data_IF_152234127284
#
_entry.id   IF_152234127284
#
_cell.length_a   1.000
_cell.length_b   1.000
_cell.length_c   1.000
_cell.angle_alpha   90.00
_cell.angle_beta   90.00
_cell.angle_gamma   90.00
#
_symmetry.space_group_name_H-M   'P 1'
#
loop_
_entity.id
_entity.type
_entity.pdbx_description
1 polymer ?
#
# COMPACT_ATOMS: atom_id res chain seq x y z
N UNK A 1 7.17 9.81 -18.72
CA UNK A 1 8.72 9.22 -18.95
C UNK A 1 9.49 10.24 -17.49
N UNK A 2 8.89 10.64 -16.62
CA UNK A 2 9.65 10.94 -15.61
C UNK A 2 10.07 10.40 -14.27
N UNK A 3 10.20 9.00 -14.23
CA UNK A 3 9.85 8.47 -13.01
C UNK A 3 11.29 7.77 -13.03
N UNK A 4 11.60 7.25 -14.28
CA UNK A 4 12.91 6.14 -14.23
C UNK A 4 14.10 6.56 -13.26
N UNK A 5 14.36 8.21 -13.76
CA UNK A 5 16.04 8.48 -12.96
C UNK A 5 15.68 8.40 -11.52
N UNK A 6 14.59 8.80 -11.04
CA UNK A 6 14.43 8.41 -9.19
C UNK A 6 14.03 7.23 -8.88
N UNK A 7 13.67 6.43 -9.68
CA UNK A 7 13.67 4.84 -9.14
C UNK A 7 15.01 4.24 -8.87
N UNK A 8 16.24 4.59 -10.24
CA UNK A 8 17.37 3.91 -10.32
C UNK A 8 18.09 4.91 -9.04
N UNK A 9 18.25 5.73 -8.87
CA UNK A 9 18.59 6.90 -7.95
C UNK A 9 18.24 5.96 -6.60
N UNK A 10 17.17 5.70 -6.22
CA UNK A 10 16.60 5.49 -5.05
C UNK A 10 17.42 4.04 -4.65
N UNK A 11 17.43 3.07 -5.83
CA UNK A 11 17.51 1.55 -5.78
C UNK A 11 19.27 1.70 -5.55
N UNK A 12 19.97 2.35 -5.72
CA UNK A 12 21.46 2.19 -5.29
C UNK A 12 21.90 3.05 -3.84
N UNK A 13 20.79 4.17 -3.64
CA UNK A 13 20.93 4.70 -2.51
C UNK A 13 20.88 3.54 -1.10
N UNK A 14 19.67 3.05 -1.48
CA UNK A 14 19.32 2.43 -0.88
C UNK A 14 20.42 0.98 -0.34
N UNK A 15 20.80 0.44 -1.16
CA UNK A 15 21.69 -0.24 -1.26
C UNK A 15 23.14 -0.08 -0.27
N UNK A 16 23.41 1.21 -0.87
CA UNK A 16 24.41 1.92 -0.11
C UNK A 16 24.21 2.28 1.46
N UNK A 17 23.05 2.88 1.64
CA UNK A 17 22.29 2.64 3.10
C UNK A 17 22.38 1.60 3.87
N UNK A 18 21.82 0.42 3.34
CA UNK A 18 22.12 -0.62 3.86
C UNK A 18 23.57 -1.25 4.41
N UNK A 19 24.14 -1.39 3.52
CA UNK A 19 25.57 -1.83 3.95
C UNK A 19 26.46 -1.02 4.88
N UNK A 20 25.99 0.84 4.73
CA UNK A 20 26.76 1.51 5.97
C UNK A 20 26.14 1.09 7.35
N UNK A 21 24.90 1.11 7.51
CA UNK A 21 24.24 0.82 8.23
C UNK A 21 24.64 -0.45 8.75
N UNK A 22 24.65 -1.59 8.83
CA UNK A 22 25.35 -2.71 8.80
C UNK A 22 26.49 -2.56 9.30
N UNK A 23 27.35 -1.88 8.25
CA UNK A 23 29.06 -1.59 8.91
C UNK A 23 29.27 -1.02 10.45
N UNK A 24 28.00 -0.23 10.56
CA UNK A 24 28.09 1.00 11.70
C UNK A 24 27.52 0.17 13.11
N UNK A 25 26.68 -0.19 12.68
CA UNK A 25 26.29 -1.51 14.14
C UNK A 25 26.81 -2.49 14.37
N UNK A 26 27.69 -3.37 13.57
CA UNK A 26 28.70 -4.40 13.90
C UNK A 26 30.05 -3.38 14.52
N UNK A 27 30.48 -2.45 14.04
CA UNK A 27 31.32 -1.03 14.64
C UNK A 27 30.96 -0.50 15.87
N UNK A 28 29.60 -0.99 16.29
CA UNK A 28 29.38 0.28 17.56
C UNK A 28 28.90 -1.18 18.47
N UNK A 29 28.14 -2.09 18.10
CA UNK A 29 27.24 -3.38 19.37
C UNK A 29 28.88 -4.36 19.03
N UNK A 30 29.51 -4.93 17.95
CA UNK A 30 30.52 -5.74 17.71
C UNK A 30 29.51 -7.17 17.71
N UNK A 31 30.08 -8.63 18.31
CA UNK A 31 29.36 -9.13 18.03
C UNK A 31 27.96 -9.45 18.65
N UNK A 32 27.88 -8.54 19.53
CA UNK A 32 26.46 -8.57 20.03
C UNK A 32 25.23 -7.33 19.15
N UNK A 33 25.75 -7.47 18.17
CA UNK A 33 24.55 -7.18 16.82
C UNK A 33 24.15 -8.63 16.58
N UNK A 34 24.18 -9.67 16.35
CA UNK A 34 24.11 -11.30 15.98
C UNK A 34 22.65 -11.19 16.16
N UNK A 35 21.74 -11.00 17.61
CA UNK A 35 20.50 -11.33 17.94
C UNK A 35 19.53 -10.40 17.68
N UNK A 36 20.00 -8.70 17.30
CA UNK A 36 19.40 -8.25 16.49
C UNK A 36 19.20 -8.09 14.99
N UNK A 37 20.13 -9.29 14.56
CA UNK A 37 19.49 -9.52 12.87
C UNK A 37 18.55 -10.33 12.78
N UNK A 38 18.05 -10.82 13.72
CA UNK A 38 16.91 -12.03 13.42
C UNK A 38 15.84 -11.44 13.48
N UNK A 39 14.88 -9.81 14.09
CA UNK A 39 13.79 -9.47 13.94
C UNK A 39 14.12 -8.79 13.15
N UNK A 40 15.48 -7.99 12.30
CA UNK A 40 15.18 -7.53 11.25
C UNK A 40 15.49 -8.15 10.04
N UNK A 41 15.42 -9.44 9.49
CA UNK A 41 15.26 -10.33 8.57
C UNK A 41 13.78 -10.82 8.62
N UNK A 42 13.31 -11.12 10.10
CA UNK A 42 12.09 -11.69 9.58
C UNK A 42 10.77 -10.32 9.14
N UNK A 43 11.10 -8.99 9.89
CA UNK A 43 10.68 -8.09 9.11
C UNK A 43 10.62 -7.58 8.06
N UNK A 44 12.27 -7.76 7.42
CA UNK A 44 12.23 -7.90 5.84
C UNK A 44 10.92 -8.43 5.30
N UNK A 45 10.73 -10.22 5.78
CA UNK A 45 10.56 -11.08 4.91
C UNK A 45 8.93 -10.86 5.29
N UNK A 46 8.27 -10.32 6.11
CA UNK A 46 7.01 -10.37 6.80
C UNK A 46 6.50 -9.15 6.34
N UNK A 47 7.45 -7.85 5.19
CA UNK A 47 7.09 -7.09 4.47
C UNK A 47 6.37 -7.92 3.11
N UNK A 48 6.94 -8.72 2.52
CA UNK A 48 6.67 -8.88 0.95
C UNK A 48 4.98 -9.75 1.01
N UNK A 49 4.57 -10.63 2.22
CA UNK A 49 2.96 -11.01 1.97
C UNK A 49 1.95 -9.87 2.53
N UNK A 50 2.13 -8.71 3.67
CA UNK A 50 1.77 -7.94 3.78
C UNK A 50 1.45 -6.84 2.54
N UNK A 51 2.75 -6.42 1.55
CA UNK A 51 2.69 -5.53 0.07
C UNK A 51 1.84 -6.51 -0.66
N UNK A 52 1.75 -7.75 -0.90
CA UNK A 52 0.70 -8.48 -1.78
C UNK A 52 -0.78 -8.27 -1.47
N UNK A 53 -1.07 -8.41 0.14
CA UNK A 53 -2.19 -7.91 0.18
C UNK A 53 -2.84 -6.98 0.26
N UNK A 54 -1.76 -6.09 0.49
CA UNK A 54 -2.42 -4.16 0.24
C UNK A 54 -2.96 -3.99 -1.40
N UNK A 55 -1.64 -4.90 -2.19
CA UNK A 55 -1.98 -5.00 -3.69
C UNK A 55 -3.36 -5.08 -3.82
N UNK A 56 -3.15 -6.33 -3.18
CA UNK A 56 -4.68 -7.29 -4.04
C UNK A 56 -5.85 -6.58 -3.70
N UNK A 57 -5.50 -5.55 -2.51
CA UNK A 57 -7.23 -4.50 -1.96
C UNK A 57 -7.33 -3.21 -3.05
N UNK A 58 -6.27 -2.97 -3.19
CA UNK A 58 -5.95 -2.14 -4.50
C UNK A 58 -6.03 -1.91 -5.53
N UNK A 59 -5.91 -3.30 -5.98
CA UNK A 59 -5.97 -3.59 -7.69
C UNK A 59 -8.30 -3.80 -7.60
N UNK A 60 -8.68 -4.11 -6.74
CA UNK A 60 -10.08 -4.30 -6.37
C UNK A 60 -10.73 -3.15 -6.11
N UNK A 61 -10.13 -2.30 -6.04
CA UNK A 61 -10.55 -0.76 -5.61
C UNK A 61 -10.22 0.10 -7.30
N UNK A 62 -9.19 -0.70 -7.54
CA UNK A 62 -9.10 0.34 -9.19
C UNK A 62 -10.26 -0.50 -10.55
N UNK A 63 -10.54 -2.08 -10.05
CA UNK A 63 -11.80 -2.61 -10.75
C UNK A 63 -12.52 -1.97 -10.82
N UNK A 64 -13.54 -2.05 -9.46
CA UNK A 64 -14.56 -1.20 -8.96
C UNK A 64 -14.74 0.06 -9.26
N UNK A 65 -13.41 1.10 -9.42
CA UNK A 65 -13.69 2.41 -9.65
C UNK A 65 -13.23 2.52 -11.31
N UNK A 66 -12.83 1.65 -12.06
CA UNK A 66 -13.19 1.49 -13.55
C UNK A 66 -14.75 1.14 -14.10
N UNK A 67 -15.30 0.31 -13.54
CA UNK A 67 -16.55 -0.01 -13.40
C UNK A 67 -17.80 1.02 -13.42
N UNK A 68 -17.30 2.12 -12.50
CA UNK A 68 -18.13 2.96 -12.16
C UNK A 68 -17.87 4.43 -12.79
N UNK A 69 -16.38 4.43 -13.90
CA UNK A 69 -16.35 5.19 -14.23
C UNK A 69 -16.71 5.16 -15.72
N UNK A 70 -16.54 3.25 -16.43
CA UNK A 70 -17.03 2.95 -17.74
C UNK A 70 -18.80 3.62 -17.86
N UNK A 71 -19.47 2.87 -16.65
CA UNK A 71 -21.13 3.38 -16.62
C UNK A 71 -21.44 4.65 -16.43
N UNK A 72 -20.75 5.51 -15.69
CA UNK A 72 -20.67 7.00 -16.08
C UNK A 72 -20.85 7.48 -17.17
N UNK A 73 -19.52 6.97 -17.74
CA UNK A 73 -19.38 7.37 -19.50
C UNK A 73 -20.69 7.07 -20.26
N UNK A 74 -21.03 5.89 -20.03
CA UNK A 74 -21.94 4.87 -21.09
C UNK A 74 -23.11 6.06 -20.70
N UNK A 75 -23.68 6.46 -19.58
CA UNK A 75 -24.69 6.94 -19.11
C UNK A 75 -24.71 8.55 -19.90
N UNK A 76 -23.75 9.45 -19.58
CA UNK A 76 -23.26 10.45 -20.45
C UNK A 76 -23.84 10.36 -21.90
N UNK A 77 -22.93 9.36 -22.51
CA UNK A 77 -23.10 9.39 -24.11
C UNK A 77 -25.01 9.03 -24.16
N UNK A 78 -25.09 8.16 -23.64
CA UNK A 78 -26.81 8.02 -23.57
C UNK A 78 -27.54 9.11 -22.98
N UNK A 79 -27.38 10.14 -23.10
CA UNK A 79 -28.35 11.06 -21.83
C UNK A 79 -29.39 11.40 -22.65
N UNK A 80 -29.33 11.74 -23.94
CA UNK A 80 -30.92 12.54 -24.60
C UNK A 80 -31.73 11.10 -24.34
N UNK A 81 -31.48 9.90 -24.64
CA UNK A 81 -32.62 8.67 -24.34
C UNK A 81 -33.36 8.64 -23.04
N UNK A 82 -31.91 8.76 -21.83
CA UNK A 82 -32.41 8.06 -20.45
C UNK A 82 -33.65 9.74 -20.34
N UNK A 83 -33.36 10.61 -20.81
CA UNK A 83 -34.41 11.93 -20.57
C UNK A 83 -35.69 11.97 -21.41
N UNK A 84 -35.48 11.49 -22.31
CA UNK A 84 -36.59 10.98 -23.43
C UNK A 84 -38.12 9.98 -22.88
N UNK A 85 -37.06 9.25 -21.65
CA UNK A 85 -37.39 7.73 -21.33
C UNK A 85 -38.07 8.11 -19.87
N UNK A 86 -37.22 9.16 -19.18
CA UNK A 86 -37.88 9.26 -18.05
C UNK A 86 -36.96 8.18 -16.74
N UNK A 87 -35.79 7.54 -17.16
CA UNK A 87 -35.16 6.60 -16.67
C UNK A 87 -34.04 7.08 -15.93
N UNK A 88 -33.88 8.38 -15.51
CA UNK A 88 -32.97 8.92 -14.69
C UNK A 88 -32.89 8.82 -13.33
N UNK A 89 -33.65 8.66 -12.47
CA UNK A 89 -33.56 8.01 -11.13
C UNK A 89 -33.09 5.92 -11.34
N UNK A 90 -33.33 5.34 -12.68
CA UNK A 90 -33.19 4.11 -12.27
C UNK A 90 -31.15 4.25 -12.97
N UNK A 91 -31.22 4.98 -13.38
CA UNK A 91 -29.39 5.08 -13.35
C UNK A 91 -28.71 5.71 -12.75
N UNK A 92 -29.41 6.42 -11.70
CA UNK A 92 -28.90 7.37 -10.72
C UNK A 92 -28.31 6.36 -9.39
N UNK A 93 -29.75 5.20 -9.27
CA UNK A 93 -29.86 4.62 -8.05
C UNK A 93 -28.53 3.22 -8.94
N UNK A 94 -28.07 2.76 -9.82
CA UNK A 94 -26.89 2.29 -10.82
C UNK A 94 -25.95 2.94 -10.24
N UNK A 95 -25.35 4.11 -10.63
CA UNK A 95 -24.21 4.37 -10.19
C UNK A 95 -24.15 4.53 -8.96
N UNK A 96 -25.41 4.99 -8.05
CA UNK A 96 -24.89 4.66 -6.64
C UNK A 96 -24.51 3.26 -6.10
N UNK A 97 -25.14 2.52 -6.34
CA UNK A 97 -24.90 1.08 -6.30
C UNK A 97 -23.18 0.41 -6.52
N UNK A 98 -22.63 1.10 -8.01
CA UNK A 98 -21.09 0.84 -8.23
C UNK A 98 -20.41 1.64 -7.18
N UNK A 99 -21.10 3.12 -6.49
CA UNK A 99 -20.25 4.03 -5.85
C UNK A 99 -20.01 3.13 -4.28
N UNK A 100 -21.04 2.82 -4.07
CA UNK A 100 -21.14 1.69 -2.84
C UNK A 100 -19.94 0.83 -2.79
N UNK A 101 -19.95 -0.32 -3.72
CA UNK A 101 -18.69 -0.93 -3.67
C UNK A 101 -17.89 -0.48 -3.68
N UNK A 102 -17.06 0.80 -5.03
CA UNK A 102 -15.99 1.30 -4.65
C UNK A 102 -15.28 1.33 -3.43
N UNK A 103 -16.63 2.33 -2.84
CA UNK A 103 -16.15 2.73 -1.18
C UNK A 103 -16.02 1.37 0.00
N UNK A 104 -16.62 0.37 -0.66
CA UNK A 104 -16.33 -0.27 0.38
C UNK A 104 -14.96 -0.73 -0.04
N UNK A 105 -14.49 -1.43 -1.06
CA UNK A 105 -12.95 -1.67 -1.88
C UNK A 105 -12.20 -0.22 -0.99
N UNK A 106 -12.40 1.09 -1.05
CA UNK A 106 -11.59 1.90 -0.50
C UNK A 106 -11.64 1.88 0.93
N UNK A 107 -12.27 2.09 1.89
CA UNK A 107 -12.03 1.41 3.04
C UNK A 107 -11.32 0.63 3.06
N UNK A 108 -11.62 -0.71 2.84
CA UNK A 108 -10.61 -1.55 2.93
C UNK A 108 -9.53 -1.98 2.78
N UNK A 109 -9.19 -1.41 1.71
CA UNK A 109 -7.48 -1.01 0.90
C UNK A 109 -6.77 0.30 2.17
N UNK A 110 -7.52 0.90 2.30
CA UNK A 110 -7.36 2.28 3.25
C UNK A 110 -6.54 1.83 4.69
N UNK A 111 -7.37 0.83 5.22
CA UNK A 111 -7.64 0.21 6.59
C UNK A 111 -6.08 -0.54 6.92
N UNK A 112 -6.17 -1.19 5.78
CA UNK A 112 -4.61 -2.28 5.40
C UNK A 112 -3.73 -1.33 4.94
N UNK A 113 -4.08 -0.61 4.14
CA UNK A 113 -2.83 0.52 4.59
C UNK A 113 -1.91 0.59 6.04
N UNK A 114 -3.01 1.57 6.82
CA UNK A 114 -2.78 2.33 7.83
C UNK A 114 -2.35 1.07 9.08
N UNK A 115 -2.71 -0.09 8.64
CA UNK A 115 -2.34 -1.24 9.48
C UNK A 115 -0.72 -1.24 9.52
N UNK A 116 -0.33 -1.16 8.51
CA UNK A 116 0.82 -1.99 8.14
C UNK A 116 1.65 -0.63 8.32
N UNK A 117 1.01 0.44 7.78
CA UNK A 117 2.25 1.53 8.26
C UNK A 117 2.52 1.70 9.65
N UNK A 118 1.09 1.53 10.87
CA UNK A 118 1.40 1.38 12.15
C UNK A 118 2.54 0.71 12.34
N UNK A 119 2.33 -0.56 11.80
CA UNK A 119 3.25 -2.10 12.52
C UNK A 119 4.65 -1.79 11.73
N UNK A 120 4.95 -0.98 10.55
CA UNK A 120 6.00 -0.44 10.38
C UNK A 120 7.19 0.42 11.13
N UNK A 121 6.07 1.79 11.62
CA UNK A 121 6.67 2.57 12.67
C UNK A 121 7.19 2.65 13.92
N UNK A 122 6.26 1.24 14.03
CA UNK A 122 6.59 0.48 15.69
C UNK A 122 7.67 -0.35 15.59
N UNK A 123 7.88 -1.21 14.11
CA UNK A 123 9.15 -2.36 13.86
C UNK A 123 10.59 -1.30 14.69
N UNK A 124 11.26 -0.44 14.48
CA UNK A 124 12.30 0.55 15.00
C UNK A 124 12.48 0.22 17.25
N UNK A 125 11.03 0.54 17.11
CA UNK A 125 11.16 0.25 18.36
C UNK A 125 11.31 -0.88 19.50
N UNK A 126 10.27 -2.22 18.88
CA UNK A 126 10.34 -3.17 19.12
C UNK A 126 12.13 -3.76 18.56
N UNK A 127 12.62 -3.89 17.97
CA UNK A 127 13.95 -4.04 17.69
C UNK A 127 15.23 -3.19 18.24
N UNK A 128 15.22 -2.15 18.65
CA UNK A 128 15.89 -1.17 19.69
C UNK A 128 15.81 -1.83 21.37
N UNK A 129 14.19 -2.32 21.79
CA UNK A 129 14.12 -2.95 23.18
C UNK A 129 14.77 -4.18 22.95
N UNK A 130 14.92 -5.08 21.90
CA UNK A 130 15.12 -6.56 22.13
C UNK A 130 17.02 -6.19 21.87
N UNK A 131 17.43 -5.20 21.09
CA UNK A 131 19.11 -5.28 21.57
C UNK A 131 19.42 -4.84 22.18
N UNK A 132 19.07 -3.56 23.13
CA UNK A 132 19.17 -3.30 24.39
C UNK A 132 19.18 -4.56 25.81
N UNK A 133 17.92 -5.22 25.74
CA UNK A 133 17.79 -5.97 26.47
C UNK A 133 19.03 -7.23 26.22
N UNK A 134 20.27 -7.00 25.57
CA UNK A 134 20.82 -8.56 25.08
C UNK A 134 22.40 -7.27 25.64
N UNK A 135 22.62 -6.48 25.40
CA UNK A 135 23.44 -5.33 25.98
C UNK A 135 23.85 -5.32 27.39
#
# INVERSE_FOLDING_TARGET
MGEFPWWFHSTWSYALQLFLSVGVLFGVVGLGALPGLIPLIICGLLNVPFAKAIQKFQSQFMIAQDERLRATSEILNSMKIIKLQSWEEKFKRLVSSLRDRELKWLAESQFKKVYCNLLYWMSPTIISSVIFREL
#
